data_IF_792675282386
#
_entry.id   IF_792675282386
#
_cell.length_a   1.000
_cell.length_b   1.000
_cell.length_c   1.000
_cell.angle_alpha   90.00
_cell.angle_beta   90.00
_cell.angle_gamma   90.00
#
_symmetry.space_group_name_H-M   'P 1'
#
loop_
_entity.id
_entity.type
_entity.pdbx_description
1 polymer ?
#
# COMPACT_ATOMS: atom_id res chain seq x y z
N UNK A 1 14.89 -10.50 -11.74
CA UNK A 1 13.69 -10.54 -10.87
C UNK A 1 15.05 -10.05 -9.29
N UNK A 2 14.33 -9.21 -8.76
CA UNK A 2 14.85 -8.49 -7.48
C UNK A 2 14.56 -9.18 -6.47
N UNK A 3 15.19 -9.40 -4.99
CA UNK A 3 14.68 -10.09 -3.98
C UNK A 3 14.02 -9.03 -2.81
N UNK A 4 14.54 -7.34 -3.48
CA UNK A 4 14.15 -6.78 -2.47
C UNK A 4 12.74 -6.13 -2.57
N UNK A 5 11.69 -5.74 -1.56
CA UNK A 5 10.40 -5.97 -1.76
C UNK A 5 9.96 -4.34 -2.35
N UNK A 6 10.93 -3.67 -2.34
CA UNK A 6 10.37 -2.55 -3.08
C UNK A 6 10.57 -1.54 -4.54
N UNK A 7 11.90 -2.41 -4.90
CA UNK A 7 12.58 -2.26 -6.43
C UNK A 7 11.62 -2.46 -7.27
N UNK A 8 10.57 -3.38 -7.56
CA UNK A 8 9.64 -3.60 -8.45
C UNK A 8 8.74 -2.64 -8.19
N UNK A 9 8.06 -2.23 -7.16
CA UNK A 9 7.19 -1.50 -7.07
C UNK A 9 7.71 0.22 -7.27
N UNK A 10 8.97 0.40 -7.21
CA UNK A 10 9.95 1.71 -7.69
C UNK A 10 9.69 1.57 -8.95
N UNK A 11 10.17 1.04 -9.58
CA UNK A 11 9.99 0.54 -11.08
C UNK A 11 8.24 1.00 -11.92
N UNK A 12 7.00 0.55 -11.03
CA UNK A 12 6.24 0.84 -11.36
C UNK A 12 5.92 2.56 -11.67
N UNK A 13 6.62 3.19 -10.59
CA UNK A 13 6.45 4.72 -10.33
C UNK A 13 7.12 5.12 -11.56
N UNK A 14 8.35 4.74 -11.87
CA UNK A 14 9.52 5.06 -12.97
C UNK A 14 8.18 4.91 -14.20
N UNK A 15 7.45 4.49 -14.65
CA UNK A 15 6.48 4.33 -15.15
C UNK A 15 5.25 5.04 -15.25
N UNK A 16 5.36 5.64 -14.14
CA UNK A 16 4.49 6.76 -13.80
C UNK A 16 5.21 8.15 -14.60
N UNK A 17 5.25 8.38 -15.88
CA UNK A 17 5.21 9.76 -16.68
C UNK A 17 6.96 10.37 -15.97
N UNK A 18 7.92 9.02 -15.55
CA UNK A 18 8.97 9.20 -14.74
C UNK A 18 8.80 9.48 -13.02
N UNK A 19 7.46 9.46 -12.61
CA UNK A 19 7.18 9.62 -11.38
C UNK A 19 6.84 11.16 -11.29
N UNK A 20 6.25 11.63 -12.37
CA UNK A 20 5.74 13.26 -12.11
C UNK A 20 3.91 12.62 -11.69
N UNK A 21 3.38 11.50 -12.24
CA UNK A 21 2.02 11.08 -11.95
C UNK A 21 2.09 10.18 -11.17
N UNK A 22 1.34 10.30 -10.31
CA UNK A 22 0.88 9.65 -8.74
C UNK A 22 0.30 8.06 -9.14
N UNK A 23 1.56 7.18 -8.67
CA UNK A 23 0.84 5.96 -8.71
C UNK A 23 0.35 5.60 -6.94
N UNK A 24 -1.48 5.08 -7.40
CA UNK A 24 -1.83 4.20 -6.23
C UNK A 24 -2.13 2.73 -7.10
N UNK A 25 -1.49 2.05 -5.71
CA UNK A 25 -1.18 0.52 -6.06
C UNK A 25 -2.74 -0.65 -5.62
N UNK A 26 -2.59 -1.27 -5.95
CA UNK A 26 -4.03 -2.54 -5.29
C UNK A 26 -3.41 -3.06 -3.99
N UNK A 27 -4.60 -2.78 -3.52
CA UNK A 27 -4.36 -3.57 -1.64
C UNK A 27 -4.18 -4.86 -1.70
N UNK A 28 -4.49 -5.78 -3.15
CA UNK A 28 -4.60 -7.19 -3.51
C UNK A 28 -5.59 -7.90 -2.79
N UNK A 29 -5.64 -9.17 -2.48
CA UNK A 29 -6.62 -10.24 -2.31
C UNK A 29 -7.00 -9.51 -0.43
N UNK A 30 -8.42 -10.30 -0.58
CA UNK A 30 -8.58 -10.82 1.09
C UNK A 30 -8.29 -11.94 1.43
N UNK A 31 -7.51 -12.29 2.67
CA UNK A 31 -7.52 -13.53 3.39
C UNK A 31 -7.35 -13.49 4.78
N UNK A 32 -6.75 -14.29 5.43
CA UNK A 32 -6.68 -14.47 6.96
C UNK A 32 -6.47 -13.37 7.50
N UNK A 33 -5.07 -12.31 7.30
CA UNK A 33 -4.40 -11.74 7.79
C UNK A 33 -3.98 -10.31 6.88
N UNK A 34 -5.52 -9.90 6.89
CA UNK A 34 -5.56 -8.62 5.94
C UNK A 34 -4.94 -7.23 6.68
N UNK A 35 -4.82 -7.29 7.90
CA UNK A 35 -4.23 -5.54 8.40
C UNK A 35 -3.22 -5.69 7.76
N UNK A 36 -2.26 -6.93 9.00
CA UNK A 36 -0.77 -7.33 8.82
C UNK A 36 -0.24 -7.15 6.84
N UNK A 37 -1.44 -7.81 6.18
CA UNK A 37 -0.65 -7.76 4.98
C UNK A 37 -1.71 -6.30 3.64
N UNK A 38 -1.65 -5.43 4.69
CA UNK A 38 -2.52 -4.22 4.21
C UNK A 38 -1.46 -3.31 4.41
N UNK A 39 -0.65 -3.11 5.55
CA UNK A 39 0.14 -2.45 6.08
C UNK A 39 0.97 -2.69 5.78
N UNK A 40 2.01 -4.22 5.51
CA UNK A 40 2.69 -4.16 4.86
C UNK A 40 3.05 -3.83 3.10
N UNK A 41 1.74 -3.91 2.43
CA UNK A 41 1.70 -3.47 1.13
C UNK A 41 1.95 -2.06 0.98
N UNK A 42 1.00 -1.23 2.19
CA UNK A 42 1.11 0.51 2.23
C UNK A 42 2.73 0.94 2.68
N UNK A 43 3.40 0.01 3.33
CA UNK A 43 4.84 0.65 3.93
C UNK A 43 5.96 0.23 2.42
N UNK A 44 5.09 -0.99 1.44
CA UNK A 44 6.25 -1.37 0.35
C UNK A 44 5.91 -0.06 -0.65
N UNK A 45 4.80 0.22 -0.84
CA UNK A 45 4.33 1.42 -1.54
C UNK A 45 4.70 2.58 -1.40
N UNK A 46 4.80 2.75 -0.13
CA UNK A 46 4.90 4.29 0.19
C UNK A 46 6.43 4.75 0.35
N UNK A 47 7.01 3.84 0.32
CA UNK A 47 8.83 3.22 0.40
C UNK A 47 9.02 3.38 -0.97
N UNK A 48 8.57 2.89 -1.81
CA UNK A 48 8.73 3.01 -3.05
C UNK A 48 8.52 4.31 -4.21
N UNK A 49 7.76 5.36 -3.47
CA UNK A 49 7.47 6.64 -3.77
C UNK A 49 5.39 6.39 -4.27
N UNK A 50 4.91 5.68 -4.07
CA UNK A 50 3.47 5.54 -4.32
C UNK A 50 2.75 6.28 -3.12
N UNK A 51 1.43 6.63 -3.72
CA UNK A 51 0.73 8.21 -3.24
C UNK A 51 -0.16 7.28 -2.36
N UNK A 52 -0.71 5.93 -2.63
CA UNK A 52 -1.99 5.80 -2.09
C UNK A 52 -1.77 4.07 -2.15
N UNK A 53 -3.01 3.38 -1.76
CA UNK A 53 -3.12 2.38 -2.36
C UNK A 53 -4.88 2.00 -2.73
N UNK A 54 -5.45 1.46 -2.99
CA UNK A 54 -7.01 1.12 -3.55
C UNK A 54 -7.14 -0.18 -2.48
N UNK A 55 -8.05 -0.08 -1.64
CA UNK A 55 -8.22 -1.01 -0.59
C UNK A 55 -9.93 -1.33 -1.09
N UNK A 56 -10.52 -2.93 -1.39
CA UNK A 56 -11.65 -3.26 -2.03
C UNK A 56 -12.09 -4.17 -1.48
N UNK A 57 -12.00 -5.46 -1.34
CA UNK A 57 -12.33 -6.81 -1.05
C UNK A 57 -11.75 -6.65 0.10
N UNK A 58 -10.65 -6.28 0.44
CA UNK A 58 -9.93 -6.12 1.37
C UNK A 58 -10.56 -5.88 3.13
N UNK A 59 -11.12 -4.53 2.94
CA UNK A 59 -12.03 -3.31 3.57
C UNK A 59 -13.24 -3.85 3.45
N UNK A 60 -13.90 -4.03 2.33
CA UNK A 60 -15.56 -4.73 2.17
C UNK A 60 -16.19 -5.35 2.26
N UNK A 61 -15.32 -6.76 2.45
CA UNK A 61 -15.92 -8.29 2.91
C UNK A 61 -15.84 -8.74 3.87
N UNK A 62 -15.24 -7.63 5.35
CA UNK A 62 -15.22 -7.99 6.82
C UNK A 62 -16.47 -7.50 7.22
N UNK A 63 -16.67 -7.79 8.02
CA UNK A 63 -17.52 -6.84 9.51
C UNK A 63 -17.12 -5.53 9.62
N UNK A 64 -18.17 -4.30 9.35
CA UNK A 64 -17.77 -3.24 9.25
C UNK A 64 -16.49 -2.64 10.12
N UNK A 65 -16.58 -2.90 11.50
CA UNK A 65 -15.25 -2.07 12.58
C UNK A 65 -13.81 -3.05 11.91
N UNK A 66 -14.07 -3.98 11.58
CA UNK A 66 -12.66 -4.71 11.14
C UNK A 66 -12.21 -4.21 9.47
N UNK A 67 -13.21 -3.68 8.85
CA UNK A 67 -13.01 -2.80 7.55
C UNK A 67 -12.51 -1.41 8.02
N UNK A 68 -12.70 -0.90 8.62
CA UNK A 68 -12.79 0.43 9.14
C UNK A 68 -11.06 0.54 9.63
N UNK A 69 -11.00 -0.52 10.47
CA UNK A 69 -9.42 -0.71 11.27
C UNK A 69 -8.54 -1.08 10.15
N UNK A 70 -8.81 -1.94 8.77
CA UNK A 70 -7.96 -2.16 7.77
C UNK A 70 -7.28 -0.56 7.06
N UNK A 71 -8.67 0.42 6.79
CA UNK A 71 -8.72 1.83 5.76
C UNK A 71 -7.90 2.46 7.09
N UNK A 72 -8.16 2.30 8.08
CA UNK A 72 -7.38 3.67 9.34
C UNK A 72 -5.91 2.94 9.48
N UNK A 73 -6.01 1.74 9.36
CA UNK A 73 -4.07 1.23 9.44
C UNK A 73 -3.20 1.35 8.21
N UNK A 74 -4.26 1.51 6.71
CA UNK A 74 -3.44 2.12 5.54
C UNK A 74 -3.01 3.37 5.95
N UNK A 75 -3.88 4.51 6.34
CA UNK A 75 -3.94 5.67 6.67
C UNK A 75 -2.76 5.84 7.54
N UNK A 76 -2.69 5.34 8.43
CA UNK A 76 -1.17 5.79 9.49
C UNK A 76 -0.31 5.33 8.74
N UNK A 77 -0.01 4.26 7.74
CA UNK A 77 1.28 4.09 7.41
C UNK A 77 1.55 5.59 6.48
N UNK A 78 0.68 5.92 5.49
CA UNK A 78 0.77 7.49 4.87
C UNK A 78 1.04 8.66 5.64
N UNK A 79 0.23 8.92 6.91
CA UNK A 79 0.65 9.58 7.93
C UNK A 79 2.03 9.70 8.86
N UNK A 80 2.47 8.37 8.89
CA UNK A 80 3.60 8.09 9.76
C UNK A 80 4.78 8.53 8.88
N UNK A 81 5.73 9.88 9.65
CA UNK A 81 6.65 10.24 8.68
C UNK A 81 7.75 9.83 9.02
N UNK A 82 8.27 8.92 9.63
CA UNK A 82 9.07 8.54 9.94
C UNK A 82 8.96 7.01 8.53
N UNK A 83 8.05 6.71 7.85
CA UNK A 83 8.18 5.96 7.02
C UNK A 83 7.96 7.12 5.47
N UNK A 84 9.49 7.36 5.04
CA UNK A 84 9.43 8.29 3.63
C UNK A 84 9.99 7.37 3.08
N UNK A 85 10.11 7.49 1.73
CA UNK A 85 10.87 7.06 0.18
C UNK A 85 12.26 6.63 1.04
N UNK A 86 12.72 5.30 0.67
CA UNK A 86 13.92 4.92 0.51
C UNK A 86 14.82 4.81 -0.29
#
# INVERSE_FOLDING_TARGET
TSDHPIDLCRYQVLNCFAGRAGLINSGGASGKNDIAEAVKTAVINKRAGGMGLISGRKAFQKPLKDGIEILNAIQDVYLAKEIDIA
#
